data_IF_764658764363
#
_entry.id   IF_764658764363
#
_cell.length_a   1.000
_cell.length_b   1.000
_cell.length_c   1.000
_cell.angle_alpha   90.00
_cell.angle_beta   90.00
_cell.angle_gamma   90.00
#
_symmetry.space_group_name_H-M   'P 1'
#
loop_
_entity.id
_entity.type
_entity.pdbx_description
1 polymer ?
#
# COMPACT_ATOMS: atom_id res chain seq x y z
N UNK A 1 50.55 8.73 2.24
CA UNK A 1 49.94 9.21 3.83
C UNK A 1 48.27 8.97 3.62
N UNK A 2 47.45 7.86 4.17
CA UNK A 2 46.01 7.34 3.77
C UNK A 2 45.35 8.17 4.48
N UNK A 3 44.16 8.64 3.68
CA UNK A 3 43.03 9.02 3.98
C UNK A 3 42.31 8.33 4.67
N UNK A 4 41.76 8.41 5.49
CA UNK A 4 40.37 7.11 6.20
C UNK A 4 38.95 7.34 6.05
N UNK A 5 38.63 6.04 5.60
CA UNK A 5 37.28 6.46 4.34
C UNK A 5 36.09 6.56 5.99
N UNK A 6 35.45 7.48 5.95
CA UNK A 6 34.38 7.76 7.04
C UNK A 6 33.15 7.15 6.04
N UNK A 7 32.91 5.47 6.02
CA UNK A 7 31.99 4.90 5.30
C UNK A 7 30.73 5.01 6.27
N UNK A 8 30.15 5.34 7.31
CA UNK A 8 29.09 5.42 8.23
C UNK A 8 27.68 5.64 7.32
N UNK A 9 27.31 4.74 7.00
CA UNK A 9 25.91 3.96 6.13
C UNK A 9 25.04 3.35 7.07
N UNK A 10 24.65 4.38 8.17
CA UNK A 10 23.67 4.22 9.24
C UNK A 10 22.36 3.48 8.31
N UNK A 11 22.25 2.52 8.73
CA UNK A 11 20.80 1.60 8.22
C UNK A 11 19.72 2.62 9.38
N UNK A 12 19.75 4.19 9.07
CA UNK A 12 18.19 4.25 9.55
C UNK A 12 17.05 3.67 8.89
N UNK A 13 16.33 2.89 10.26
CA UNK A 13 15.48 2.67 9.61
C UNK A 13 14.02 3.34 9.36
N UNK A 14 14.25 3.01 7.66
CA UNK A 14 13.45 3.50 6.83
C UNK A 14 11.82 3.99 7.09
N UNK A 15 11.92 4.51 8.29
CA UNK A 15 10.89 5.29 9.36
C UNK A 15 10.06 6.33 8.02
N UNK A 16 9.22 6.13 7.46
CA UNK A 16 8.68 6.69 6.40
C UNK A 16 7.47 7.64 6.81
N UNK A 17 7.54 9.05 6.22
CA UNK A 17 6.89 10.53 7.08
C UNK A 17 5.39 9.12 7.08
N UNK A 18 4.44 9.55 8.05
CA UNK A 18 3.01 9.08 7.47
C UNK A 18 2.67 9.87 6.50
N UNK A 19 1.67 9.65 5.80
CA UNK A 19 1.02 9.83 4.80
C UNK A 19 0.29 11.36 5.33
N UNK A 20 -0.52 11.59 6.26
CA UNK A 20 -1.10 12.41 6.47
C UNK A 20 -0.08 14.33 6.89
N UNK A 21 0.66 13.63 7.24
CA UNK A 21 2.19 14.65 7.26
C UNK A 21 2.51 15.12 5.83
N UNK A 22 2.92 13.80 5.48
CA UNK A 22 3.40 13.90 3.82
C UNK A 22 2.03 15.38 2.69
N UNK A 23 0.94 14.92 3.13
CA UNK A 23 -0.02 15.87 2.53
C UNK A 23 -0.03 16.75 2.92
N UNK A 24 -0.15 17.22 4.31
CA UNK A 24 0.33 17.83 4.80
C UNK A 24 1.33 19.33 4.57
N UNK A 25 2.41 18.68 4.72
CA UNK A 25 3.87 19.61 4.10
C UNK A 25 3.75 19.77 2.85
N UNK A 26 3.32 18.52 1.47
CA UNK A 26 3.92 19.13 0.45
C UNK A 26 2.45 19.97 0.00
N UNK A 27 1.52 20.00 0.67
CA UNK A 27 -0.18 21.32 0.54
C UNK A 27 0.90 22.31 1.05
N UNK A 28 1.08 22.81 1.87
CA UNK A 28 1.53 24.09 2.60
C UNK A 28 2.89 24.41 1.78
N UNK A 29 3.69 23.78 1.07
CA UNK A 29 4.81 23.78 0.43
C UNK A 29 4.35 24.08 -1.09
N UNK A 30 2.80 24.16 -1.43
CA UNK A 30 2.44 24.82 -2.70
C UNK A 30 1.79 26.03 -2.40
N UNK A 31 0.99 25.93 -1.09
CA UNK A 31 0.17 27.05 -1.05
C UNK A 31 1.43 28.47 -0.82
N UNK A 32 2.52 28.05 0.02
CA UNK A 32 3.38 29.24 -0.02
C UNK A 32 4.47 29.87 -1.55
N UNK A 33 4.57 28.21 -1.83
CA UNK A 33 5.50 28.92 -3.23
C UNK A 33 4.27 29.54 -4.16
N UNK A 34 3.28 28.95 -4.28
CA UNK A 34 2.32 30.31 -4.67
C UNK A 34 1.97 31.15 -4.62
N UNK A 35 1.89 31.65 -3.09
CA UNK A 35 2.19 33.00 -2.72
C UNK A 35 3.78 33.85 -2.61
N UNK A 36 4.24 33.35 -3.76
CA UNK A 36 5.84 33.93 -4.06
C UNK A 36 6.89 33.46 -3.04
N UNK A 37 6.65 32.95 -2.05
CA UNK A 37 7.74 32.84 -1.47
C UNK A 37 8.75 31.89 -1.42
N UNK A 38 9.93 31.96 -1.15
CA UNK A 38 11.37 31.13 -1.90
C UNK A 38 10.88 30.10 -0.98
N UNK A 39 11.54 28.91 -1.62
CA UNK A 39 11.73 27.52 -1.51
C UNK A 39 12.33 27.23 -0.11
N UNK A 40 13.84 28.00 -0.12
CA UNK A 40 14.63 28.12 1.11
C UNK A 40 13.71 28.40 2.64
N UNK A 41 12.75 29.69 2.34
CA UNK A 41 12.17 30.09 3.21
C UNK A 41 11.16 29.35 3.60
N UNK A 42 10.17 28.98 2.72
CA UNK A 42 9.28 27.49 2.59
C UNK A 42 9.41 26.42 3.53
N UNK A 43 10.62 25.81 2.88
CA UNK A 43 11.30 24.69 3.72
C UNK A 43 11.49 24.66 4.82
N UNK A 44 12.36 25.98 5.71
CA UNK A 44 12.78 26.02 6.39
C UNK A 44 11.46 26.38 7.78
N UNK A 45 10.55 26.98 7.17
CA UNK A 45 8.87 27.05 8.09
C UNK A 45 9.13 25.91 8.45
N UNK A 46 8.46 24.61 7.58
CA UNK A 46 8.16 23.59 7.15
C UNK A 46 9.42 22.74 8.45
N UNK A 47 10.41 22.94 8.12
CA UNK A 47 10.98 21.90 9.11
C UNK A 47 10.98 22.08 10.41
N UNK A 48 10.89 23.14 10.90
CA UNK A 48 10.20 23.88 12.61
C UNK A 48 9.17 23.33 12.74
N UNK A 49 7.82 23.21 11.94
CA UNK A 49 6.42 23.28 12.71
C UNK A 49 6.40 21.46 12.08
N UNK A 50 7.38 21.03 11.89
CA UNK A 50 7.28 19.51 12.19
C UNK A 50 8.07 18.99 13.31
N UNK A 51 7.11 17.57 13.70
CA UNK A 51 6.99 17.07 15.13
C UNK A 51 8.64 16.51 15.22
N UNK A 52 9.59 16.88 16.81
CA UNK A 52 10.95 16.46 16.41
C UNK A 52 11.26 14.85 16.16
N UNK A 53 10.46 13.86 16.19
CA UNK A 53 10.42 12.76 15.39
C UNK A 53 11.12 12.71 14.18
N UNK A 54 10.30 13.82 13.55
CA UNK A 54 10.75 13.71 11.64
C UNK A 54 11.70 15.04 11.65
N UNK A 55 11.34 15.76 12.45
CA UNK A 55 12.04 17.64 12.06
C UNK A 55 13.71 17.05 11.80
N UNK A 56 14.30 16.54 12.74
CA UNK A 56 15.95 16.26 12.42
C UNK A 56 15.95 15.57 11.33
N UNK A 57 15.02 14.53 10.49
CA UNK A 57 15.46 13.90 9.24
C UNK A 57 14.92 14.51 8.18
N UNK A 58 14.03 15.45 8.49
CA UNK A 58 13.53 16.70 7.46
C UNK A 58 14.60 17.59 7.11
N UNK A 59 15.40 17.79 8.20
CA UNK A 59 16.07 18.87 8.33
C UNK A 59 17.58 18.72 7.43
N UNK A 60 17.96 16.90 7.14
CA UNK A 60 18.87 16.95 6.49
C UNK A 60 18.59 17.60 4.85
N UNK A 61 17.50 17.89 4.33
CA UNK A 61 17.32 18.52 3.88
C UNK A 61 17.27 19.71 2.67
N UNK A 62 17.20 20.37 3.85
CA UNK A 62 17.87 21.84 4.20
C UNK A 62 18.92 22.23 3.66
N UNK A 63 20.04 22.04 3.82
CA UNK A 63 21.36 21.81 3.36
C UNK A 63 21.56 21.53 1.54
N UNK A 64 20.67 21.05 1.40
CA UNK A 64 20.05 20.54 -0.47
C UNK A 64 19.78 21.78 -1.32
N UNK A 65 18.56 22.30 -0.50
CA UNK A 65 18.03 23.38 -0.20
C UNK A 65 18.72 24.56 -0.55
N UNK A 66 19.53 24.75 0.73
CA UNK A 66 20.39 25.79 0.59
C UNK A 66 21.11 25.68 -0.31
N UNK A 67 21.44 24.62 -0.80
CA UNK A 67 23.00 24.91 -1.61
C UNK A 67 22.34 24.47 -3.41
N UNK A 68 21.38 25.51 -3.71
CA UNK A 68 20.07 25.26 -4.96
C UNK A 68 20.10 24.53 -5.71
N UNK A 69 20.13 22.63 -4.80
CA UNK A 69 19.37 21.33 -5.67
C UNK A 69 17.63 21.77 -5.69
N UNK A 70 18.07 20.45 -6.91
CA UNK A 70 16.26 20.49 -7.23
C UNK A 70 15.62 19.46 -5.81
N UNK A 71 14.22 20.47 -5.76
CA UNK A 71 13.19 19.71 -4.31
C UNK A 71 13.14 18.20 -4.05
N UNK A 72 13.03 17.61 -5.52
CA UNK A 72 13.05 16.32 -5.84
C UNK A 72 14.50 15.60 -4.97
N UNK A 73 15.46 15.88 -4.74
CA UNK A 73 17.18 15.62 -4.59
C UNK A 73 16.78 16.03 -2.95
N UNK A 74 16.46 17.03 -2.67
CA UNK A 74 16.35 17.52 -0.88
C UNK A 74 15.12 16.37 -0.35
N UNK A 75 14.01 15.97 -0.99
CA UNK A 75 13.07 15.34 -0.38
C UNK A 75 13.20 13.12 -0.59
N UNK A 76 14.64 13.34 -1.45
CA UNK A 76 15.18 12.24 -1.37
C UNK A 76 16.13 11.96 -0.49
N UNK A 77 16.79 13.04 -0.12
CA UNK A 77 17.92 12.98 0.72
C UNK A 77 17.56 12.62 2.43
N UNK A 78 16.29 13.10 2.24
CA UNK A 78 15.72 12.87 4.04
C UNK A 78 15.29 11.42 4.14
N UNK A 79 15.23 10.52 2.92
CA UNK A 79 14.45 9.12 2.89
C UNK A 79 12.94 9.10 3.50
N UNK A 80 12.73 10.04 4.08
CA UNK A 80 11.28 10.28 4.75
C UNK A 80 9.81 9.71 3.82
N UNK A 81 10.29 10.41 2.16
CA UNK A 81 9.34 9.87 1.19
C UNK A 81 9.47 9.00 0.28
N UNK A 82 7.74 8.42 -0.35
CA UNK A 82 8.38 7.10 -1.03
C UNK A 82 8.57 7.87 -2.49
N UNK A 83 9.57 6.56 -3.24
CA UNK A 83 9.61 6.92 -4.32
C UNK A 83 8.96 7.64 -5.56
N UNK A 84 7.31 7.09 -5.65
CA UNK A 84 6.06 7.88 -6.29
C UNK A 84 6.15 9.78 -5.97
N UNK A 85 6.49 10.42 -4.83
CA UNK A 85 6.14 11.54 -4.88
C UNK A 85 7.52 11.72 -4.96
N UNK A 86 8.70 11.17 -4.81
CA UNK A 86 10.53 12.05 -5.61
C UNK A 86 10.08 12.06 -7.08
N UNK A 87 9.72 10.65 -7.42
CA UNK A 87 9.57 10.99 -8.59
C UNK A 87 8.60 12.08 -9.88
N UNK A 88 7.32 12.47 -8.91
CA UNK A 88 6.22 13.44 -9.46
C UNK A 88 7.08 14.65 -9.15
N UNK A 89 7.43 15.07 -8.08
CA UNK A 89 8.34 16.17 -7.68
C UNK A 89 9.19 16.36 -8.91
N UNK A 90 10.26 15.47 -9.00
CA UNK A 90 11.00 15.65 -10.01
C UNK A 90 10.46 15.86 -11.62
N UNK A 91 9.29 15.12 -11.83
CA UNK A 91 8.87 15.56 -12.94
C UNK A 91 7.96 17.45 -13.00
N UNK A 92 7.96 18.05 -11.95
CA UNK A 92 7.66 19.06 -11.22
C UNK A 92 9.09 19.98 -11.53
N UNK A 93 10.03 19.61 -10.84
CA UNK A 93 11.50 20.31 -10.67
C UNK A 93 11.95 20.43 -12.27
N UNK A 94 11.83 19.44 -12.50
CA UNK A 94 12.14 19.27 -14.62
C UNK A 94 11.43 20.51 -15.23
N UNK A 95 10.05 20.21 -14.83
CA UNK A 95 8.87 21.21 -16.17
C UNK A 95 8.42 23.01 -15.10
N UNK A 96 9.14 23.34 -14.25
CA UNK A 96 8.53 24.02 -13.92
C UNK A 96 7.63 24.33 -13.30
N UNK A 97 6.87 23.19 -13.00
CA UNK A 97 5.61 23.00 -12.77
C UNK A 97 5.24 22.67 -11.01
N UNK A 98 6.32 22.88 -9.78
CA UNK A 98 6.61 22.32 -8.47
C UNK A 98 5.14 22.71 -7.77
N UNK A 99 4.44 23.92 -8.37
CA UNK A 99 3.38 24.36 -7.36
C UNK A 99 1.78 23.61 -7.60
N UNK A 100 1.86 22.78 -9.09
CA UNK A 100 0.90 22.41 -9.19
C UNK A 100 1.01 21.11 -9.20
N UNK A 101 2.16 20.32 -9.04
CA UNK A 101 2.63 18.88 -8.85
C UNK A 101 2.29 18.48 -7.33
N UNK A 102 2.75 19.41 -6.58
CA UNK A 102 2.48 19.36 -5.50
C UNK A 102 1.24 19.83 -4.53
N UNK A 103 0.51 20.67 -5.11
CA UNK A 103 -0.93 20.63 -5.26
C UNK A 103 -1.40 19.17 -5.62
N UNK A 104 -0.97 18.71 -6.11
CA UNK A 104 -1.57 17.49 -6.25
C UNK A 104 -1.25 16.65 -6.21
N UNK A 105 -0.07 16.23 -5.74
CA UNK A 105 0.58 15.06 -4.81
C UNK A 105 -0.29 15.70 -3.54
N UNK A 106 -0.62 16.89 -2.77
CA UNK A 106 -1.69 17.02 -1.84
C UNK A 106 -2.47 16.32 -1.83
N UNK A 107 -3.16 16.55 -2.38
CA UNK A 107 -4.84 16.22 -3.04
C UNK A 107 -4.73 14.60 -2.77
N UNK A 108 -3.78 13.95 -3.74
CA UNK A 108 -3.52 12.37 -3.81
C UNK A 108 -3.44 11.64 -2.60
N UNK A 109 -2.46 12.14 -2.00
CA UNK A 109 -2.09 11.70 -0.48
C UNK A 109 -3.52 12.01 0.55
N UNK A 110 -3.80 13.06 0.61
CA UNK A 110 -5.21 13.29 1.21
C UNK A 110 -6.29 12.30 1.15
N UNK A 111 -6.55 11.78 -0.05
CA UNK A 111 -7.93 11.15 -0.48
C UNK A 111 -7.36 9.71 0.21
N UNK A 112 -6.00 9.15 -0.56
CA UNK A 112 -5.43 7.54 0.10
C UNK A 112 -5.32 8.08 1.84
N UNK A 113 -5.66 8.89 2.56
CA UNK A 113 -5.30 8.75 4.07
C UNK A 113 -7.40 8.50 4.18
N UNK A 114 -7.96 9.17 3.69
CA UNK A 114 -9.71 8.80 3.89
C UNK A 114 -9.96 7.80 3.64
N UNK A 115 -9.35 7.51 2.37
CA UNK A 115 -9.72 5.56 1.69
C UNK A 115 -9.22 4.54 2.32
N UNK A 116 -7.69 4.85 3.17
CA UNK A 116 -7.18 3.86 4.28
C UNK A 116 -8.02 4.30 5.48
N UNK A 117 -8.80 5.32 6.24
CA UNK A 117 -9.26 5.15 7.23
C UNK A 117 -10.56 4.57 7.13
N UNK A 118 -11.46 4.92 6.11
CA UNK A 118 -12.62 4.07 5.49
C UNK A 118 -12.35 2.15 5.63
N UNK A 119 -11.03 1.68 5.29
CA UNK A 119 -10.90 0.72 5.27
C UNK A 119 -10.46 -0.24 6.38
N UNK A 120 -9.41 0.56 7.40
CA UNK A 120 -9.01 0.29 8.62
C UNK A 120 -10.31 0.10 9.36
N UNK A 121 -11.60 1.18 9.40
CA UNK A 121 -12.57 1.30 10.31
C UNK A 121 -13.67 0.19 9.35
N UNK A 122 -13.87 -0.24 8.36
CA UNK A 122 -13.88 -1.50 7.99
C UNK A 122 -13.54 -3.06 8.58
N UNK A 123 -12.71 -3.02 9.07
CA UNK A 123 -11.60 -4.37 9.42
C UNK A 123 -12.06 -4.62 11.62
N UNK A 124 -12.59 -3.03 11.82
CA UNK A 124 -12.39 -3.28 13.31
C UNK A 124 -13.52 -4.16 13.86
N UNK A 125 -14.83 -4.67 13.07
CA UNK A 125 -15.53 -5.39 13.02
C UNK A 125 -15.46 -7.03 13.00
N UNK A 126 -14.77 -7.47 12.05
CA UNK A 126 -14.09 -8.62 11.86
C UNK A 126 -12.97 -8.42 12.83
N UNK A 127 -12.15 -7.95 13.45
CA UNK A 127 -10.88 -7.87 14.40
C UNK A 127 -11.73 -8.43 16.02
N UNK A 128 -12.83 -7.55 16.20
CA UNK A 128 -13.22 -8.06 17.43
C UNK A 128 -13.94 -9.61 17.36
N UNK A 129 -14.53 -9.78 16.33
CA UNK A 129 -15.36 -11.08 16.29
C UNK A 129 -14.06 -11.84 16.55
N UNK A 130 -12.88 -12.11 15.53
CA UNK A 130 -11.89 -12.73 15.85
C UNK A 130 -11.49 -13.06 17.48
N UNK A 131 -10.96 -11.69 17.84
CA UNK A 131 -10.64 -11.89 19.15
C UNK A 131 -11.68 -12.61 19.78
N UNK A 132 -13.15 -12.24 19.78
CA UNK A 132 -14.38 -12.97 20.48
C UNK A 132 -14.29 -14.72 20.61
N UNK A 133 -13.78 -15.10 19.16
CA UNK A 133 -14.31 -16.65 18.78
C UNK A 133 -12.89 -17.48 19.45
N UNK A 134 -11.66 -16.54 19.50
CA UNK A 134 -10.59 -17.12 20.05
C UNK A 134 -10.53 -17.09 21.59
N UNK A 135 -11.67 -15.86 22.22
CA UNK A 135 -11.91 -16.04 23.95
C UNK A 135 -12.27 -17.17 23.98
N UNK A 136 -13.64 -17.71 23.02
CA UNK A 136 -14.71 -18.66 23.34
C UNK A 136 -14.13 -19.96 23.53
N UNK A 137 -12.88 -20.00 22.31
CA UNK A 137 -12.30 -21.64 22.14
C UNK A 137 -11.23 -21.28 23.47
N UNK A 138 -10.58 -20.86 23.99
CA UNK A 138 -9.97 -21.30 24.79
C UNK A 138 -10.89 -21.06 26.44
N UNK A 139 -11.90 -20.72 26.49
CA UNK A 139 -13.01 -21.08 27.55
C UNK A 139 -13.31 -22.16 27.43
N UNK A 140 -13.46 -22.40 26.50
CA UNK A 140 -13.89 -23.79 26.09
C UNK A 140 -12.90 -25.36 26.09
N UNK A 141 -11.80 -24.92 26.14
CA UNK A 141 -10.30 -25.79 26.56
C UNK A 141 -9.94 -25.62 28.15
N UNK A 142 -10.50 -24.39 28.75
CA UNK A 142 -10.07 -24.36 30.34
C UNK A 142 -11.73 -25.35 30.95
N UNK A 143 -12.54 -25.61 30.29
CA UNK A 143 -13.77 -25.72 30.85
C UNK A 143 -13.57 -27.82 30.50
N UNK A 144 -13.23 -28.23 29.60
CA UNK A 144 -12.89 -29.23 29.38
C UNK A 144 -12.26 -29.84 30.24
N UNK A 145 -11.47 -29.45 30.81
CA UNK A 145 -10.01 -30.20 31.69
C UNK A 145 -10.81 -30.41 33.20
N UNK A 146 -12.22 -29.62 33.44
CA UNK A 146 -12.46 -29.53 34.87
C UNK A 146 -13.66 -30.57 34.75
N UNK A 147 -13.89 -30.79 33.69
CA UNK A 147 -15.10 -32.04 33.59
C UNK A 147 -14.58 -32.92 33.15
N UNK A 148 -14.46 -34.01 34.17
CA UNK A 148 -14.02 -35.66 33.86
C UNK A 148 -14.79 -36.21 33.69
N UNK A 149 -15.44 -37.41 32.13
CA UNK A 149 -16.34 -37.98 32.18
C UNK A 149 -16.01 -39.34 33.26
N UNK A 150 -16.50 -39.68 33.57
CA UNK A 150 -16.91 -41.01 34.75
C UNK A 150 -15.90 -42.13 33.93
N UNK A 151 -15.69 -42.20 32.60
CA UNK A 151 -14.35 -42.85 31.66
C UNK A 151 -13.06 -42.40 32.15
N UNK A 152 -12.60 -41.80 32.79
CA UNK A 152 -10.86 -41.36 33.16
C UNK A 152 -10.45 -40.81 31.82
N UNK A 153 -11.47 -40.03 30.74
CA UNK A 153 -10.39 -39.47 29.44
C UNK A 153 -11.16 -38.06 29.71
N UNK A 154 -10.09 -36.73 29.54
CA UNK A 154 -10.83 -35.63 29.60
C UNK A 154 -11.43 -35.17 28.43
N UNK A 155 -12.45 -34.05 28.66
CA UNK A 155 -13.75 -34.34 27.39
C UNK A 155 -12.63 -32.94 26.38
N UNK A 156 -12.63 -33.41 25.00
CA UNK A 156 -12.33 -32.36 23.83
C UNK A 156 -13.30 -31.70 23.41
N UNK A 157 -13.48 -31.03 23.75
CA UNK A 157 -14.70 -30.01 22.54
C UNK A 157 -14.30 -30.05 21.96
N UNK A 158 -13.06 -29.58 21.38
CA UNK A 158 -12.45 -29.33 20.08
C UNK A 158 -11.95 -30.62 18.96
N UNK A 159 -11.50 -31.61 19.46
CA UNK A 159 -11.13 -32.62 19.15
C UNK A 159 -9.26 -32.58 18.63
N UNK A 160 -8.71 -31.69 19.14
CA UNK A 160 -7.80 -31.09 18.67
C UNK A 160 -6.70 -31.95 20.33
N UNK A 161 -6.91 -32.30 21.04
CA UNK A 161 -5.95 -33.24 21.88
C UNK A 161 -5.99 -32.21 23.13
N UNK A 162 -6.20 -30.80 23.19
CA UNK A 162 -6.40 -29.51 23.58
C UNK A 162 -7.44 -29.70 25.08
N UNK A 163 -6.68 -30.00 26.13
CA UNK A 163 -7.55 -30.08 27.28
C UNK A 163 -7.05 -29.85 28.44
N UNK A 164 -7.97 -28.56 29.43
CA UNK A 164 -7.67 -28.21 30.49
C UNK A 164 -6.46 -27.43 30.72
N UNK A 165 -5.50 -26.73 31.70
CA UNK A 165 -4.38 -25.48 31.90
C UNK A 165 -3.28 -26.29 30.91
N UNK A 166 -3.14 -27.28 30.51
CA UNK A 166 -2.02 -28.06 29.85
C UNK A 166 -2.13 -27.50 28.17
N UNK A 167 -3.69 -28.20 27.81
CA UNK A 167 -4.55 -27.51 27.19
C UNK A 167 -4.18 -26.02 26.26
N UNK A 168 -4.44 -25.26 27.33
CA UNK A 168 -4.78 -23.71 27.23
C UNK A 168 -3.67 -23.19 27.06
N UNK A 169 -2.42 -23.98 28.07
CA UNK A 169 -0.82 -23.42 27.15
C UNK A 169 -0.46 -23.66 26.28
N UNK A 170 -1.14 -24.75 25.45
CA UNK A 170 -0.36 -25.04 24.12
C UNK A 170 -1.35 -24.26 23.07
N UNK A 171 -2.60 -24.07 23.17
CA UNK A 171 -3.28 -23.32 22.61
C UNK A 171 -2.58 -21.82 22.41
N UNK A 172 -2.11 -21.19 23.70
CA UNK A 172 -1.90 -19.88 23.56
C UNK A 172 -0.59 -19.82 23.04
N UNK A 173 0.30 -21.20 23.11
CA UNK A 173 1.55 -21.12 21.95
C UNK A 173 1.45 -21.16 20.39
N UNK A 174 0.07 -21.89 20.32
CA UNK A 174 0.19 -22.50 18.94
C UNK A 174 -0.30 -20.72 18.42
N UNK A 175 -1.64 -19.80 19.12
CA UNK A 175 -2.04 -18.83 19.18
C UNK A 175 -0.93 -17.92 18.43
N UNK A 176 0.13 -17.80 18.96
CA UNK A 176 1.62 -16.67 19.27
C UNK A 176 2.50 -17.27 17.97
N UNK A 177 2.33 -18.03 17.82
CA UNK A 177 2.97 -19.30 16.61
C UNK A 177 2.64 -18.55 15.40
N UNK A 178 1.31 -18.71 15.45
CA UNK A 178 0.44 -18.11 14.30
C UNK A 178 0.57 -16.99 13.88
N UNK A 179 -0.05 -16.04 15.16
CA UNK A 179 0.78 -14.88 15.00
C UNK A 179 2.07 -13.98 14.23
N UNK A 180 3.06 -14.96 14.85
CA UNK A 180 4.50 -14.37 14.07
C UNK A 180 4.61 -14.80 12.78
N UNK A 181 3.81 -16.17 11.90
CA UNK A 181 3.89 -16.92 11.04
C UNK A 181 3.46 -15.67 9.68
N UNK A 182 2.38 -15.20 10.51
CA UNK A 182 1.26 -14.36 9.79
C UNK A 182 1.96 -13.39 9.66
N UNK A 183 2.45 -12.16 10.46
CA UNK A 183 3.65 -11.04 10.63
C UNK A 183 4.55 -11.49 9.65
N UNK A 184 5.35 -12.34 9.51
CA UNK A 184 6.85 -13.28 8.38
C UNK A 184 6.06 -12.98 7.05
N UNK A 185 4.59 -14.13 6.69
CA UNK A 185 3.95 -14.06 5.66
C UNK A 185 3.96 -12.49 5.25
N UNK A 186 3.20 -11.80 6.23
CA UNK A 186 2.93 -10.11 5.65
C UNK A 186 3.87 -9.30 5.15
N UNK A 187 4.85 -9.42 5.90
CA UNK A 187 6.31 -8.68 5.76
C UNK A 187 7.04 -9.07 4.51
N UNK A 188 6.98 -10.35 3.93
CA UNK A 188 7.53 -11.11 3.17
C UNK A 188 6.48 -10.66 1.78
N UNK A 189 5.25 -10.64 1.78
CA UNK A 189 4.34 -10.33 0.91
C UNK A 189 4.64 -8.19 0.71
N UNK A 190 4.55 -7.76 1.96
CA UNK A 190 4.79 -6.48 1.73
C UNK A 190 6.23 -6.08 1.04
N UNK A 191 7.42 -6.39 1.05
CA UNK A 191 8.68 -6.67 1.27
C UNK A 191 8.18 -7.22 -0.56
N UNK A 192 8.38 -8.06 -0.67
CA UNK A 192 8.31 -8.57 -1.74
C UNK A 192 7.35 -7.80 -3.07
N UNK A 193 6.06 -7.25 -2.46
CA UNK A 193 5.44 -6.16 -3.21
C UNK A 193 6.53 -4.37 -4.08
N UNK A 194 7.44 -4.27 -2.57
CA UNK A 194 8.25 -3.49 -2.96
C UNK A 194 9.39 -3.26 -3.88
N UNK A 195 9.64 -5.00 -3.50
CA UNK A 195 11.01 -5.43 -4.97
C UNK A 195 10.07 -5.70 -5.94
N UNK A 196 11.18 -5.88 -6.83
CA UNK A 196 11.02 -6.16 -8.62
C UNK A 196 11.27 -7.85 -8.95
N UNK A 197 10.48 -8.62 -7.68
CA UNK A 197 10.84 -9.75 -7.43
C UNK A 197 9.88 -10.94 -7.77
N UNK A 198 9.73 -12.31 -8.00
CA UNK A 198 8.83 -13.11 -8.04
C UNK A 198 7.60 -12.71 -7.69
N UNK A 199 7.60 -12.29 -6.18
CA UNK A 199 6.52 -12.19 -5.45
C UNK A 199 5.57 -11.20 -5.45
N UNK A 200 5.59 -10.38 -6.49
CA UNK A 200 5.47 -8.88 -7.54
C UNK A 200 4.35 -9.83 -8.53
N UNK A 201 5.16 -11.14 -9.09
CA UNK A 201 4.67 -11.46 -10.12
C UNK A 201 3.64 -12.62 -9.77
N UNK A 202 3.67 -13.41 -8.43
CA UNK A 202 2.31 -13.97 -7.78
C UNK A 202 1.34 -13.17 -7.05
N UNK A 203 1.73 -11.79 -7.06
CA UNK A 203 0.37 -11.10 -6.44
C UNK A 203 -0.24 -10.32 -7.14
N UNK A 204 0.56 -10.19 -8.86
CA UNK A 204 -0.27 -9.70 -9.80
C UNK A 204 -1.24 -10.43 -10.48
N UNK A 205 -1.06 -11.87 -10.16
CA UNK A 205 -2.02 -12.88 -10.55
C UNK A 205 -3.20 -12.77 -9.38
N UNK A 206 -3.18 -12.37 -8.72
CA UNK A 206 -4.89 -11.95 -7.90
C UNK A 206 -5.49 -11.35 -8.32
N UNK A 207 -6.86 -11.35 -8.90
CA UNK A 207 -7.59 -11.13 -9.96
C UNK A 207 -8.12 -9.55 -9.49
N UNK A 208 -8.28 -10.03 -8.12
CA UNK A 208 -8.52 -7.93 -6.81
C UNK A 208 -7.18 -7.67 -6.84
N UNK A 209 -6.18 -7.62 -6.12
CA UNK A 209 -4.97 -6.87 -6.30
C UNK A 209 -3.75 -6.83 -7.42
N UNK A 210 -3.98 -7.83 -8.28
CA UNK A 210 -3.21 -7.35 -9.38
C UNK A 210 -4.04 -6.19 -10.46
N UNK A 211 -5.26 -6.60 -10.40
CA UNK A 211 -6.30 -5.51 -11.55
C UNK A 211 -5.88 -3.84 -10.39
N UNK A 212 -5.77 -3.70 -9.36
CA UNK A 212 -5.94 -2.44 -8.66
C UNK A 212 -4.37 -2.19 -8.47
N UNK A 213 -3.25 -3.03 -8.58
CA UNK A 213 -2.01 -2.52 -8.91
C UNK A 213 -1.88 -1.91 -10.07
N UNK A 214 -2.18 -2.81 -11.32
CA UNK A 214 -2.11 -1.83 -13.01
C UNK A 214 -2.53 -1.03 -12.71
N UNK A 215 -3.83 -0.59 -12.07
CA UNK A 215 -4.75 0.63 -12.28
C UNK A 215 -3.71 1.76 -11.45
N UNK A 216 -3.00 1.14 -10.42
CA UNK A 216 -2.43 2.29 -9.73
C UNK A 216 -1.07 2.64 -10.44
N UNK A 217 -0.32 1.79 -11.14
CA UNK A 217 0.81 2.19 -11.84
C UNK A 217 0.19 3.15 -13.03
N UNK A 218 -0.84 2.69 -13.81
CA UNK A 218 -1.74 3.20 -14.58
C UNK A 218 -2.31 5.01 -14.40
N UNK A 219 -2.56 4.98 -13.45
CA UNK A 219 -2.94 6.33 -12.51
C UNK A 219 -1.24 6.94 -12.55
N UNK A 220 -0.81 6.73 -11.88
CA UNK A 220 1.00 7.16 -11.79
C UNK A 220 1.59 8.02 -13.10
N UNK A 221 1.50 6.91 -13.94
CA UNK A 221 2.07 7.09 -15.63
C UNK A 221 1.47 8.15 -15.99
N UNK A 222 0.04 8.14 -16.22
CA UNK A 222 -1.38 9.79 -16.46
C UNK A 222 -1.11 10.80 -16.45
N UNK A 223 -0.42 10.32 -14.67
CA UNK A 223 -0.41 11.71 -13.97
C UNK A 223 0.74 12.54 -14.18
N UNK A 224 1.86 12.04 -14.32
CA UNK A 224 3.19 12.19 -14.88
C UNK A 224 3.50 12.70 -16.57
N UNK A 225 2.21 11.83 -16.97
CA UNK A 225 2.09 12.41 -18.56
C UNK A 225 1.58 13.66 -18.50
N UNK A 226 0.19 13.67 -17.71
CA UNK A 226 -0.76 14.96 -17.93
C UNK A 226 0.37 16.37 -17.65
N UNK A 227 1.14 16.24 -16.41
CA UNK A 227 1.63 17.36 -15.86
C UNK A 227 3.14 17.42 -17.39
N UNK A 228 3.73 16.91 -17.60
CA UNK A 228 5.20 17.04 -18.50
C UNK A 228 4.38 17.12 -19.76
N UNK A 229 2.78 16.66 -20.78
CA UNK A 229 2.56 17.43 -21.70
C UNK A 229 1.76 18.50 -21.10
N UNK A 230 0.93 19.20 -20.40
CA UNK A 230 0.92 20.42 -20.02
C UNK A 230 1.90 21.50 -19.27
N UNK A 231 3.16 21.07 -19.58
CA UNK A 231 4.46 21.73 -19.69
C UNK A 231 5.31 21.90 -21.03
N UNK A 232 4.61 21.48 -22.12
CA UNK A 232 4.96 21.53 -23.45
C UNK A 232 5.91 20.41 -23.79
N UNK A 233 5.87 19.58 -22.95
CA UNK A 233 7.25 18.19 -22.94
C UNK A 233 7.01 17.78 -24.68
N UNK A 234 8.04 17.33 -25.12
CA UNK A 234 7.52 15.99 -26.31
C UNK A 234 7.34 15.02 -25.82
N UNK A 235 6.75 14.20 -26.43
CA UNK A 235 6.46 12.66 -26.73
C UNK A 235 7.35 11.80 -25.87
N UNK A 236 8.52 11.76 -26.57
CA UNK A 236 9.66 10.47 -25.81
C UNK A 236 9.88 11.15 -24.66
N UNK A 237 10.51 12.54 -24.26
CA UNK A 237 10.20 12.55 -22.60
C UNK A 237 9.46 12.55 -22.04
N UNK A 238 8.08 13.12 -22.36
CA UNK A 238 6.89 12.77 -21.13
C UNK A 238 6.77 11.32 -20.81
N UNK A 239 7.31 10.17 -22.03
CA UNK A 239 7.26 8.74 -21.99
C UNK A 239 8.08 8.42 -21.08
N UNK A 240 9.38 9.34 -21.09
CA UNK A 240 10.38 8.70 -20.24
C UNK A 240 10.47 8.89 -18.79
N UNK A 241 9.99 10.21 -18.80
CA UNK A 241 9.33 10.44 -17.01
C UNK A 241 8.53 10.47 -16.56
N UNK A 242 7.46 9.94 -17.54
CA UNK A 242 6.37 9.07 -16.88
C UNK A 242 6.67 7.14 -16.27
N UNK A 243 7.46 6.89 -16.75
CA UNK A 243 7.96 5.60 -16.95
C UNK A 243 8.79 5.65 -15.39
N UNK A 244 9.89 6.59 -15.37
CA UNK A 244 9.98 6.83 -13.96
C UNK A 244 9.33 6.66 -12.79
N UNK A 245 8.29 7.20 -12.74
CA UNK A 245 6.94 7.37 -11.21
C UNK A 245 6.23 5.89 -11.76
N UNK A 246 6.18 5.39 -12.35
CA UNK A 246 5.38 4.03 -13.10
C UNK A 246 6.25 2.82 -13.75
N UNK A 247 6.99 2.08 -12.19
CA UNK A 247 8.07 1.23 -13.13
C UNK A 247 7.10 0.13 -13.59
N UNK A 248 6.04 -0.09 -13.57
CA UNK A 248 5.73 -1.20 -14.56
C UNK A 248 5.12 -1.21 -15.96
N UNK A 249 5.12 0.07 -15.47
CA UNK A 249 5.13 1.19 -17.06
C UNK A 249 5.81 1.61 -18.14
N UNK A 250 7.25 1.48 -17.31
CA UNK A 250 8.67 2.21 -17.98
C UNK A 250 8.70 1.52 -19.36
N UNK A 251 9.38 2.57 -19.75
CA UNK A 251 9.73 2.06 -21.49
C UNK A 251 10.81 2.55 -21.57
N UNK A 252 11.99 2.10 -22.11
CA UNK A 252 13.40 2.13 -22.20
C UNK A 252 13.32 3.91 -23.23
N UNK A 253 13.52 4.99 -23.07
CA UNK A 253 13.55 6.13 -23.68
C UNK A 253 14.60 6.05 -24.89
N UNK A 254 14.88 5.41 -25.67
CA UNK A 254 15.80 5.24 -27.02
C UNK A 254 15.00 4.38 -27.73
N UNK A 255 14.00 3.46 -27.13
CA UNK A 255 13.22 2.70 -28.51
C UNK A 255 12.25 3.90 -28.72
N UNK A 256 11.32 4.31 -27.40
CA UNK A 256 10.50 5.13 -28.11
C UNK A 256 11.09 6.30 -28.81
N UNK A 257 12.33 7.02 -28.16
CA UNK A 257 12.47 7.92 -29.40
C UNK A 257 13.04 7.38 -30.95
N UNK A 258 13.04 6.15 -30.81
CA UNK A 258 13.12 5.81 -32.37
C UNK A 258 11.92 5.62 -33.19
N UNK A 259 11.36 5.17 -32.05
CA UNK A 259 9.63 4.70 -32.63
C UNK A 259 9.13 6.09 -33.07
N UNK A 260 9.27 7.06 -32.27
CA UNK A 260 8.24 8.65 -32.82
C UNK A 260 8.99 9.11 -34.03
N UNK A 261 10.11 9.02 -34.01
CA UNK A 261 11.39 9.49 -35.19
C UNK A 261 10.90 9.10 -36.48
N UNK A 262 10.51 7.85 -36.33
CA UNK A 262 10.67 6.79 -37.61
C UNK A 262 8.89 6.98 -38.01
N UNK A 263 7.92 8.13 -37.03
CA UNK A 263 7.06 8.68 -37.56
C UNK A 263 5.56 7.86 -36.54
N UNK A 264 5.82 6.79 -35.95
CA UNK A 264 4.75 6.72 -35.17
C UNK A 264 4.02 7.42 -33.92
N UNK A 265 3.04 7.30 -34.05
CA UNK A 265 2.50 8.32 -32.70
C UNK A 265 2.69 7.74 -31.18
N UNK A 266 2.42 8.32 -30.67
CA UNK A 266 2.76 8.09 -29.01
C UNK A 266 1.89 6.41 -28.89
N UNK A 267 0.63 6.82 -28.91
CA UNK A 267 -0.20 5.59 -28.46
C UNK A 267 0.18 4.69 -29.63
N UNK A 268 0.69 4.67 -30.71
CA UNK A 268 1.38 3.47 -31.36
C UNK A 268 2.52 2.78 -30.93
N UNK A 269 3.41 3.71 -30.53
CA UNK A 269 4.96 3.07 -30.29
C UNK A 269 4.11 2.42 -28.33
N UNK A 270 3.56 2.84 -27.84
CA UNK A 270 3.39 2.71 -26.51
C UNK A 270 2.36 1.05 -26.90
N UNK A 271 1.42 0.79 -27.70
CA UNK A 271 0.97 -0.01 -27.86
C UNK A 271 1.57 -1.32 -28.58
N UNK A 272 2.39 -1.27 -29.09
CA UNK A 272 3.70 -2.28 -29.15
C UNK A 272 4.81 -2.75 -28.47
N UNK A 273 4.29 -2.29 -27.02
CA UNK A 273 4.88 -2.88 -25.93
C UNK A 273 3.43 -3.39 -25.31
N UNK A 274 2.89 -3.95 -25.73
CA UNK A 274 1.47 -4.67 -25.07
C UNK A 274 1.42 -4.26 -23.50
N UNK A 275 2.26 -3.69 -23.20
CA UNK A 275 2.12 -3.18 -21.36
C UNK A 275 0.91 -2.24 -20.98
N UNK A 276 0.56 -1.54 -21.61
CA UNK A 276 -0.42 -0.21 -21.40
C UNK A 276 -2.04 -1.25 -21.24
N UNK A 277 -2.67 -0.90 -20.17
CA UNK A 277 -4.45 -0.55 -20.71
C UNK A 277 -4.63 -0.28 -21.74
N UNK A 278 -5.42 -0.41 -22.38
CA UNK A 278 -6.54 -0.05 -23.60
C UNK A 278 -6.74 1.05 -23.32
N UNK A 279 -7.84 1.24 -22.45
CA UNK A 279 -8.22 2.73 -22.26
C UNK A 279 -7.18 4.59 -22.39
N UNK A 280 -5.86 3.44 -21.74
CA UNK A 280 -4.82 4.66 -21.68
C UNK A 280 -4.55 4.94 -23.44
N UNK A 281 -4.15 3.88 -23.74
CA UNK A 281 -3.85 4.27 -25.56
C UNK A 281 -4.87 4.84 -26.08
N UNK A 282 -6.47 4.15 -26.10
CA UNK A 282 -7.53 4.94 -26.73
C UNK A 282 -7.71 6.38 -26.38
N UNK A 283 -7.24 6.95 -24.79
CA UNK A 283 -7.35 8.27 -24.23
C UNK A 283 -5.88 9.01 -24.98
N UNK A 284 -4.92 8.56 -25.15
CA UNK A 284 -3.84 9.24 -25.12
C UNK A 284 -4.02 9.37 -26.96
N UNK A 285 -4.68 8.37 -28.04
CA UNK A 285 -4.86 8.54 -29.49
C UNK A 285 -5.86 9.77 -29.44
N UNK A 286 -6.91 9.51 -28.61
CA UNK A 286 -7.75 10.91 -28.79
C UNK A 286 -6.98 12.37 -28.50
N UNK A 287 -6.31 12.45 -27.10
CA UNK A 287 -5.38 13.14 -27.19
C UNK A 287 -4.44 14.31 -28.05
N UNK A 288 -3.73 13.44 -28.58
CA UNK A 288 -2.97 13.38 -29.66
C UNK A 288 -3.32 13.97 -30.80
N UNK A 289 -4.74 13.66 -31.04
CA UNK A 289 -5.75 13.82 -32.37
C UNK A 289 -6.05 15.12 -32.29
N UNK A 290 -6.52 15.41 -30.58
CA UNK A 290 -7.57 16.63 -30.39
C UNK A 290 -6.69 17.65 -29.88
N UNK A 291 -5.46 17.63 -29.36
CA UNK A 291 -3.89 18.15 -28.97
C UNK A 291 -4.33 18.46 -27.55
N UNK A 292 -5.44 18.05 -26.79
CA UNK A 292 -5.40 18.33 -25.61
C UNK A 292 -5.12 16.93 -25.15
N UNK A 293 -3.87 16.27 -24.91
CA UNK A 293 -3.25 15.32 -24.28
C UNK A 293 -2.95 15.57 -22.67
N UNK A 294 -2.66 16.75 -22.47
CA UNK A 294 -2.82 17.11 -21.21
C UNK A 294 -4.21 16.53 -20.62
N UNK A 295 -5.43 17.21 -20.94
CA UNK A 295 -6.28 17.43 -19.98
C UNK A 295 -6.79 15.81 -20.46
N UNK A 296 -6.75 15.16 -21.11
CA UNK A 296 -7.27 13.44 -21.38
C UNK A 296 -6.60 12.47 -20.92
N UNK A 297 -5.04 12.66 -20.04
CA UNK A 297 -4.40 11.79 -19.22
C UNK A 297 -4.47 11.98 -18.11
N UNK A 298 -4.99 13.61 -17.89
CA UNK A 298 -5.37 14.21 -16.48
C UNK A 298 -6.24 13.68 -15.78
N UNK A 299 -7.50 13.31 -16.48
CA UNK A 299 -8.83 12.64 -16.33
C UNK A 299 -8.60 11.00 -16.24
N UNK A 300 -7.97 10.88 -17.37
CA UNK A 300 -7.62 9.05 -16.96
C UNK A 300 -6.78 9.04 -16.28
N UNK A 301 -6.10 10.02 -15.00
CA UNK A 301 -4.96 9.40 -14.28
C UNK A 301 -6.07 9.27 -13.08
N UNK A 302 -7.41 10.46 -12.23
CA UNK A 302 -8.12 10.06 -11.54
C UNK A 302 -9.13 8.87 -11.57
N UNK A 303 -9.34 8.67 -13.01
CA UNK A 303 -10.15 7.32 -13.37
C UNK A 303 -9.37 5.85 -13.11
N UNK A 304 -8.11 6.10 -12.85
CA UNK A 304 -7.41 4.67 -12.64
C UNK A 304 -6.75 4.87 -11.37
N UNK A 305 -6.98 5.93 -10.89
CA UNK A 305 -6.76 6.21 -9.45
C UNK A 305 -8.14 5.65 -8.50
N UNK A 306 -9.25 6.18 -9.08
CA UNK A 306 -10.63 5.96 -8.50
C UNK A 306 -10.46 4.05 -8.64
N UNK A 307 -10.21 3.36 -10.05
CA UNK A 307 -10.40 2.33 -10.18
C UNK A 307 -8.94 1.14 -9.44
N UNK A 308 -8.31 1.87 -8.98
CA UNK A 308 -7.14 1.41 -7.93
C UNK A 308 -7.88 0.88 -6.72
N UNK A 309 -7.83 2.53 -6.33
CA UNK A 309 -9.16 2.27 -4.77
C UNK A 309 -9.93 1.35 -4.83
N UNK A 310 -11.04 1.11 -5.79
CA UNK A 310 -11.99 0.02 -5.62
C UNK A 310 -11.78 -1.04 -5.48
N UNK A 311 -10.49 -1.39 -6.31
CA UNK A 311 -9.74 -2.81 -6.20
C UNK A 311 -9.42 -3.03 -4.90
N UNK A 312 -8.38 -2.05 -4.33
CA UNK A 312 -8.43 -2.16 -2.58
C UNK A 312 -9.11 -2.43 -1.66
N UNK A 313 -10.44 -1.26 -1.92
CA UNK A 313 -11.34 -1.63 -1.49
C UNK A 313 -12.06 -2.93 -1.01
N UNK A 314 -12.03 -3.65 -2.83
CA UNK A 314 -13.08 -4.94 -2.67
C UNK A 314 -12.24 -6.07 -2.05
N UNK A 315 -10.76 -5.69 -2.27
CA UNK A 315 -10.14 -7.18 -1.50
C UNK A 315 -9.71 -6.81 -0.46
N UNK A 316 -9.93 -5.53 0.81
CA UNK A 316 -10.20 -5.53 1.68
C UNK A 316 -11.82 -6.35 2.38
N UNK A 317 -12.58 -5.76 1.73
CA UNK A 317 -13.88 -6.46 1.99
C UNK A 317 -14.28 -7.99 1.49
N UNK A 318 -13.16 -8.57 0.86
CA UNK A 318 -13.13 -10.18 0.73
C UNK A 318 -12.47 -10.56 1.48
N UNK A 319 -11.40 -9.93 2.24
CA UNK A 319 -10.40 -10.50 3.32
C UNK A 319 -11.48 -10.20 4.25
N UNK A 320 -11.94 -9.49 5.23
CA UNK A 320 -13.25 -9.15 5.72
C UNK A 320 -14.23 -10.14 5.65
N UNK A 321 -15.10 -10.51 5.19
CA UNK A 321 -15.76 -11.32 4.33
C UNK A 321 -15.24 -12.67 4.70
N UNK A 322 -14.22 -13.20 4.08
CA UNK A 322 -13.22 -14.21 4.75
C UNK A 322 -12.88 -14.53 6.18
N UNK A 323 -12.44 -13.78 6.67
CA UNK A 323 -12.88 -13.71 8.53
C UNK A 323 -13.88 -13.85 9.02
N UNK A 324 -15.41 -13.49 8.29
CA UNK A 324 -16.25 -13.19 9.29
C UNK A 324 -16.96 -14.90 8.61
N UNK A 325 -16.47 -15.62 7.51
CA UNK A 325 -17.03 -16.89 7.16
C UNK A 325 -16.48 -17.86 7.78
N UNK A 326 -14.87 -17.48 8.24
CA UNK A 326 -14.10 -18.85 8.95
C UNK A 326 -14.63 -18.40 10.49
N UNK A 327 -15.12 -17.49 11.10
CA UNK A 327 -15.68 -17.20 12.79
C UNK A 327 -16.65 -17.90 12.64
N UNK A 328 -17.34 -17.68 11.56
CA UNK A 328 -19.48 -18.35 11.43
C UNK A 328 -19.21 -19.68 11.94
N UNK A 329 -17.78 -20.09 10.55
CA UNK A 329 -17.82 -21.78 10.45
C UNK A 329 -17.32 -22.21 11.72
N UNK A 330 -16.58 -21.87 12.44
CA UNK A 330 -15.76 -22.23 13.77
C UNK A 330 -16.83 -21.89 14.73
N UNK A 331 -17.98 -20.83 15.03
CA UNK A 331 -18.77 -21.07 16.11
C UNK A 331 -19.69 -22.22 15.86
N UNK A 332 -19.97 -22.67 14.44
CA UNK A 332 -21.29 -23.87 14.37
C UNK A 332 -20.80 -24.92 14.69
N UNK A 333 -19.32 -25.08 14.36
CA UNK A 333 -18.27 -26.34 14.34
C UNK A 333 -18.05 -26.42 16.13
N UNK A 334 -17.89 -25.31 16.41
CA UNK A 334 -17.98 -25.09 18.16
C UNK A 334 -19.31 -25.90 18.80
N UNK A 335 -20.35 -25.17 18.32
CA UNK A 335 -21.76 -25.49 18.87
C UNK A 335 -22.49 -27.12 18.62
N UNK A 336 -22.07 -27.15 17.33
CA UNK A 336 -22.33 -28.56 16.88
C UNK A 336 -21.23 -29.84 17.80
N UNK A 337 -20.16 -29.52 18.10
CA UNK A 337 -19.80 -30.16 18.90
C UNK A 337 -19.81 -30.59 20.42
N UNK A 338 -20.25 -29.12 21.35
CA UNK A 338 -20.78 -28.84 22.51
C UNK A 338 -22.39 -29.77 22.51
N UNK A 339 -23.05 -29.59 21.95
CA UNK A 339 -24.12 -30.52 21.25
C UNK A 339 -24.18 -31.39 21.44
N UNK A 340 -22.98 -32.15 20.71
CA UNK A 340 -22.42 -33.79 20.66
C UNK A 340 -22.62 -34.21 21.85
N UNK A 341 -21.76 -33.68 22.43
CA UNK A 341 -21.26 -33.75 23.91
C UNK A 341 -22.94 -34.19 25.10
N UNK A 342 -23.28 -33.19 24.71
CA UNK A 342 -24.56 -33.16 25.35
C UNK A 342 -25.17 -34.50 25.33
N UNK A 343 -25.45 -34.37 24.16
CA UNK A 343 -26.37 -35.88 23.50
C UNK A 343 -25.76 -36.99 24.29
N UNK A 344 -24.57 -36.88 23.89
CA UNK A 344 -23.61 -38.11 24.76
C UNK A 344 -23.68 -38.37 26.41
N UNK A 345 -23.74 -37.29 26.80
CA UNK A 345 -24.22 -37.27 28.14
C UNK A 345 -25.25 -37.82 28.93
N UNK A 346 -26.67 -37.25 28.01
CA UNK A 346 -28.15 -37.57 28.43
C UNK A 346 -28.14 -38.91 27.73
N UNK A 347 -27.57 -39.58 26.83
CA UNK A 347 -27.43 -41.34 26.32
C UNK A 347 -26.77 -41.90 27.51
N UNK A 348 -25.84 -41.82 27.73
CA UNK A 348 -24.94 -42.12 28.95
C UNK A 348 -25.71 -42.24 29.96
N UNK A 349 -26.27 -41.37 30.76
CA UNK A 349 -27.19 -41.15 31.88
C UNK A 349 -28.64 -42.01 31.62
N UNK A 350 -29.54 -42.19 30.14
CA UNK A 350 -30.27 -43.19 30.08
C UNK A 350 -30.06 -44.70 30.15
N UNK A 351 -28.94 -45.27 29.59
CA UNK A 351 -28.55 -46.21 29.64
C UNK A 351 -27.98 -46.87 30.98
N UNK A 352 -28.06 -45.91 31.95
CA UNK A 352 -27.61 -46.54 33.63
C UNK A 352 -29.16 -46.66 34.26
N UNK A 353 -30.40 -46.44 33.64
CA UNK A 353 -32.10 -46.73 34.57
C UNK A 353 -32.09 -47.92 33.73
#
# INVERSE_FOLDING_TARGET
MSQPHQNTRIWLVNRKLPARLQADLLGRLAITLQAGIDLRKAWGNEVKRMPARWGAQLSLGTDKINNGEMLSVALAHTGLFPPLVIGMVSVGDQTGKDVETLTQLSRVINHAVVTTNHLRSGLIWPAVQLVLALLVVGVLILVSGTIELERGKPLDFIGLGLVGASGLRMYGLLLVAMFFILLGVLRLLLAGWRSHGAIRALITRLPLIGAAARASEAASWSRAASLAAGAGLDAGRLASLSGSVAPGLAIDPVWIQERLLAGDTLAEALQATHRFPLALLEGLAVGEESGEVSEVLGRLSDQFADNSKRGFEAAAKAAGGGVWLFVASLVVLVIFRVFSVYVGMIQDAVNKI
#
